data_IF_004328946596
#
_entry.id   IF_004328946596
#
_cell.length_a   1.000
_cell.length_b   1.000
_cell.length_c   1.000
_cell.angle_alpha   90.00
_cell.angle_beta   90.00
_cell.angle_gamma   90.00
#
_symmetry.space_group_name_H-M   'P 1'
#
loop_
_entity.id
_entity.type
_entity.pdbx_description
1 polymer ?
#
# COMPACT_ATOMS: atom_id res chain seq x y z
N UNK A 1 -33.76 45.49 6.29
CA UNK A 1 -34.29 44.21 5.30
C UNK A 1 -33.29 43.09 6.15
N UNK A 2 -33.64 42.55 6.67
CA UNK A 2 -33.53 41.27 8.02
C UNK A 2 -34.68 40.30 8.33
N UNK A 3 -35.65 40.71 7.79
CA UNK A 3 -37.26 39.61 8.56
C UNK A 3 -37.65 38.77 7.69
N UNK A 4 -36.80 38.32 6.56
CA UNK A 4 -37.08 37.43 5.41
C UNK A 4 -36.36 36.22 5.70
N UNK A 5 -34.60 36.28 6.22
CA UNK A 5 -33.92 35.25 6.58
C UNK A 5 -34.04 34.43 7.58
N UNK A 6 -35.12 34.69 8.80
CA UNK A 6 -35.21 33.34 9.58
C UNK A 6 -36.39 32.82 9.06
N UNK A 7 -37.34 33.12 8.40
CA UNK A 7 -38.66 31.98 7.56
C UNK A 7 -37.58 31.01 6.79
N UNK A 8 -36.71 31.43 6.11
CA UNK A 8 -36.09 30.67 5.14
C UNK A 8 -35.26 29.51 5.96
N UNK A 9 -34.57 29.80 6.93
CA UNK A 9 -33.91 28.93 7.69
C UNK A 9 -34.72 28.06 8.64
N UNK A 10 -35.96 28.40 9.27
CA UNK A 10 -36.69 27.29 9.37
C UNK A 10 -37.02 26.71 8.32
N UNK A 11 -37.45 26.85 7.30
CA UNK A 11 -37.77 25.91 6.23
C UNK A 11 -37.12 25.07 5.93
N UNK A 12 -35.67 25.35 5.92
CA UNK A 12 -34.47 24.52 5.39
C UNK A 12 -34.18 23.27 6.82
N UNK A 13 -34.58 23.95 8.22
CA UNK A 13 -34.79 23.39 9.45
C UNK A 13 -35.91 22.28 8.92
N UNK A 14 -37.10 22.42 9.06
CA UNK A 14 -38.22 21.20 9.60
C UNK A 14 -37.48 20.47 7.34
N UNK A 15 -37.25 20.95 6.18
CA UNK A 15 -36.55 20.10 5.68
C UNK A 15 -35.76 18.90 5.91
N UNK A 16 -34.50 19.37 6.77
CA UNK A 16 -33.58 18.18 7.63
C UNK A 16 -34.25 17.30 8.28
N UNK A 17 -35.41 18.10 9.01
CA UNK A 17 -36.38 17.03 9.69
C UNK A 17 -36.98 15.64 8.91
N UNK A 18 -37.85 16.04 8.29
CA UNK A 18 -38.44 15.26 7.30
C UNK A 18 -37.59 14.22 6.53
N UNK A 19 -35.83 14.64 6.00
CA UNK A 19 -35.21 13.95 5.49
C UNK A 19 -34.77 12.90 6.63
N UNK A 20 -34.77 13.30 7.86
CA UNK A 20 -34.17 12.62 9.60
C UNK A 20 -35.45 11.71 9.75
N UNK A 21 -36.63 12.14 9.56
CA UNK A 21 -37.71 10.83 9.45
C UNK A 21 -38.01 9.87 8.66
N UNK A 22 -37.67 10.35 7.37
CA UNK A 22 -37.85 9.21 6.25
C UNK A 22 -36.33 8.19 6.60
N UNK A 23 -34.92 8.56 6.83
CA UNK A 23 -34.69 7.39 7.78
C UNK A 23 -34.81 6.70 8.63
N UNK A 24 -35.94 6.94 9.17
CA UNK A 24 -36.21 6.09 9.70
C UNK A 24 -37.72 4.90 9.52
N UNK A 25 -38.19 5.63 8.29
CA UNK A 25 -39.21 4.67 7.60
C UNK A 25 -38.81 3.68 6.93
N UNK A 26 -37.70 4.18 6.49
CA UNK A 26 -37.16 2.83 5.58
C UNK A 26 -35.69 1.73 6.80
N UNK A 27 -36.25 0.98 7.37
CA UNK A 27 -35.88 -0.26 7.49
C UNK A 27 -34.77 -0.08 8.39
N UNK A 28 -34.83 0.43 10.17
CA UNK A 28 -33.51 -0.03 10.94
C UNK A 28 -34.84 -0.47 12.66
N UNK A 29 -34.88 -1.78 12.23
CA UNK A 29 -35.39 -2.73 13.21
C UNK A 29 -35.17 -2.20 14.85
N UNK A 30 -35.46 -2.06 15.73
CA UNK A 30 -35.57 -2.19 17.20
C UNK A 30 -36.47 -3.42 17.62
N UNK A 31 -36.03 -4.52 18.16
CA UNK A 31 -36.83 -5.71 19.14
C UNK A 31 -35.31 -6.10 19.42
N UNK A 32 -36.08 -5.90 21.00
CA UNK A 32 -35.00 -6.56 22.34
C UNK A 32 -35.52 -8.27 22.34
N UNK A 33 -34.44 -9.17 22.65
CA UNK A 33 -34.32 -10.30 23.81
C UNK A 33 -33.58 -11.22 22.61
N UNK A 34 -32.60 -11.56 23.59
CA UNK A 34 -31.86 -13.19 23.54
C UNK A 34 -32.04 -14.36 22.38
N UNK A 35 -30.32 -14.19 21.70
CA UNK A 35 -30.08 -15.62 21.85
C UNK A 35 -29.56 -16.28 20.42
N UNK A 36 -28.62 -16.21 19.62
CA UNK A 36 -27.81 -17.02 19.27
C UNK A 36 -26.92 -16.61 18.00
N UNK A 37 -25.78 -17.74 18.56
CA UNK A 37 -24.50 -17.17 17.58
C UNK A 37 -24.82 -17.27 16.32
N UNK A 38 -24.46 -16.35 15.25
CA UNK A 38 -23.83 -15.97 13.94
C UNK A 38 -22.72 -15.17 13.49
N UNK A 39 -21.43 -15.22 13.70
CA UNK A 39 -20.84 -14.39 12.79
C UNK A 39 -20.24 -13.00 12.97
N UNK A 40 -20.47 -12.33 14.29
CA UNK A 40 -19.12 -11.33 14.11
C UNK A 40 -17.84 -11.80 13.18
N UNK A 41 -17.94 -11.31 11.81
CA UNK A 41 -16.57 -11.45 11.18
C UNK A 41 -15.86 -10.20 12.07
N UNK A 42 -15.03 -10.82 12.88
CA UNK A 42 -14.32 -10.83 13.51
C UNK A 42 -13.13 -10.51 12.32
N UNK A 43 -12.72 -8.91 12.13
CA UNK A 43 -11.78 -8.66 11.89
C UNK A 43 -10.78 -8.78 12.57
N UNK A 44 -10.25 -9.89 11.82
CA UNK A 44 -8.68 -10.55 12.26
C UNK A 44 -7.35 -9.21 11.61
N UNK A 45 -7.37 -8.03 12.47
CA UNK A 45 -6.31 -7.19 12.37
C UNK A 45 -5.12 -8.19 12.31
N UNK A 46 -4.98 -8.82 11.20
CA UNK A 46 -3.56 -9.39 10.66
C UNK A 46 -2.56 -8.08 10.35
N UNK A 47 -1.55 -8.27 11.27
CA UNK A 47 -0.34 -7.56 11.14
C UNK A 47 0.24 -7.89 10.15
N UNK A 48 0.98 -7.33 9.29
CA UNK A 48 1.25 -7.23 7.95
C UNK A 48 1.58 -8.78 7.56
N UNK A 49 0.85 -9.44 6.61
CA UNK A 49 1.57 -11.05 6.37
C UNK A 49 2.61 -10.85 5.96
N UNK A 50 3.69 -12.25 6.45
CA UNK A 50 4.80 -12.47 5.79
C UNK A 50 4.96 -12.29 4.25
N UNK A 51 4.37 -12.98 3.41
CA UNK A 51 3.76 -12.73 2.31
C UNK A 51 4.19 -10.89 1.99
N UNK A 52 2.74 -10.48 2.37
CA UNK A 52 2.93 -8.36 2.39
C UNK A 52 4.37 -7.75 2.49
N UNK A 53 5.13 -8.24 3.89
CA UNK A 53 6.12 -7.93 4.01
C UNK A 53 7.62 -8.34 3.30
N UNK A 54 7.35 -9.42 2.50
CA UNK A 54 8.54 -10.17 1.52
C UNK A 54 8.02 -9.53 0.42
N UNK A 55 7.18 -9.33 -0.09
CA UNK A 55 6.13 -8.12 -1.36
C UNK A 55 6.98 -7.00 -1.25
N UNK A 56 6.62 -6.25 -0.55
CA UNK A 56 7.12 -4.92 0.13
C UNK A 56 9.10 -4.90 -0.40
N UNK A 57 9.45 -5.92 0.46
CA UNK A 57 10.91 -5.57 0.68
C UNK A 57 11.46 -5.99 -1.03
N UNK A 58 10.76 -7.16 -1.34
CA UNK A 58 11.15 -7.55 -2.80
C UNK A 58 11.19 -6.17 -4.06
N UNK A 59 9.80 -5.52 -3.58
CA UNK A 59 9.89 -4.42 -4.76
C UNK A 59 10.57 -3.23 -3.99
N UNK A 60 10.98 -2.76 -2.86
CA UNK A 60 11.98 -1.95 -2.32
C UNK A 60 13.17 -2.29 -3.45
N UNK A 61 13.30 -3.61 -2.70
CA UNK A 61 15.16 -4.28 -3.31
C UNK A 61 15.22 -3.89 -4.97
N UNK A 62 14.37 -4.02 -5.45
CA UNK A 62 13.92 -3.87 -7.00
C UNK A 62 13.99 -2.62 -7.85
N UNK A 63 13.56 -1.60 -6.66
CA UNK A 63 13.80 0.18 -6.78
C UNK A 63 14.80 0.20 -6.36
N UNK A 64 15.93 -0.10 -5.52
CA UNK A 64 17.08 -0.05 -4.96
C UNK A 64 17.92 0.16 -6.02
N UNK A 65 17.95 -1.09 -7.05
CA UNK A 65 18.62 -1.69 -7.88
C UNK A 65 18.69 -0.69 -8.91
N UNK A 66 17.63 -0.44 -9.39
CA UNK A 66 16.68 0.99 -10.55
C UNK A 66 17.95 1.87 -10.01
N UNK A 67 17.85 2.02 -8.76
CA UNK A 67 18.47 3.41 -8.36
C UNK A 67 20.13 3.13 -8.70
N UNK A 68 20.05 2.49 -8.00
CA UNK A 68 22.35 2.08 -8.17
C UNK A 68 22.39 1.99 -9.57
N UNK A 69 21.62 1.44 -10.25
CA UNK A 69 21.78 1.36 -11.91
C UNK A 69 21.97 2.55 -12.58
N UNK A 70 20.92 3.47 -12.44
CA UNK A 70 21.19 4.80 -12.60
C UNK A 70 22.21 5.64 -12.52
N UNK A 71 22.50 5.31 -10.81
CA UNK A 71 23.39 5.89 -10.32
C UNK A 71 24.98 5.96 -11.05
N UNK A 72 25.01 4.46 -11.25
CA UNK A 72 26.28 4.20 -11.87
C UNK A 72 26.05 4.69 -13.39
N UNK A 73 25.28 4.74 -14.28
CA UNK A 73 25.17 5.00 -15.10
C UNK A 73 25.52 6.63 -15.52
N UNK A 74 24.83 7.58 -14.34
CA UNK A 74 25.22 8.92 -14.49
C UNK A 74 26.59 9.17 -14.16
N UNK A 75 27.41 8.27 -12.59
CA UNK A 75 28.71 8.48 -12.23
C UNK A 75 29.64 8.30 -13.64
N UNK A 76 29.25 7.13 -14.58
CA UNK A 76 30.24 6.81 -15.97
C UNK A 76 29.66 7.95 -16.75
N UNK A 77 28.89 8.27 -16.76
CA UNK A 77 28.61 10.30 -17.60
C UNK A 77 29.55 10.79 -17.30
N UNK A 78 29.25 11.50 -16.05
CA UNK A 78 30.05 12.57 -15.30
C UNK A 78 31.29 12.40 -15.68
N UNK A 79 31.83 10.85 -15.25
CA UNK A 79 33.54 10.42 -15.64
C UNK A 79 33.91 10.75 -17.25
N UNK A 80 32.95 10.43 -17.69
CA UNK A 80 33.34 10.62 -19.52
C UNK A 80 33.23 12.09 -19.99
N UNK A 81 32.39 12.97 -19.36
CA UNK A 81 32.41 14.31 -19.77
C UNK A 81 33.58 14.89 -19.15
N UNK A 82 34.29 14.55 -18.12
CA UNK A 82 35.60 15.24 -17.46
C UNK A 82 35.41 16.00 -15.85
N UNK A 83 33.57 14.96 -15.37
CA UNK A 83 33.61 15.82 -14.48
C UNK A 83 34.47 15.49 -12.85
N UNK A 84 34.52 16.07 -11.92
CA UNK A 84 35.33 15.95 -10.61
C UNK A 84 34.90 14.47 -9.88
N UNK A 85 33.95 13.44 -10.76
CA UNK A 85 33.79 11.76 -9.81
C UNK A 85 35.12 11.17 -10.02
N UNK A 86 36.04 10.79 -9.09
CA UNK A 86 37.40 9.56 -9.20
C UNK A 86 36.58 8.62 -9.79
N UNK A 87 37.61 7.75 -10.66
CA UNK A 87 37.17 6.63 -11.29
C UNK A 87 36.87 5.08 -10.54
N UNK A 88 37.11 5.45 -8.77
CA UNK A 88 36.95 4.81 -7.92
C UNK A 88 35.68 5.06 -7.71
N UNK A 89 35.08 5.96 -7.29
CA UNK A 89 33.72 6.38 -7.09
C UNK A 89 33.07 5.64 -8.12
N UNK A 90 33.03 5.95 -9.70
CA UNK A 90 32.11 5.21 -10.66
C UNK A 90 32.37 3.56 -10.45
N UNK A 91 33.42 2.83 -10.55
CA UNK A 91 33.78 1.78 -10.12
C UNK A 91 33.21 1.06 -8.83
N UNK A 92 33.03 1.61 -7.71
CA UNK A 92 32.37 1.34 -6.67
C UNK A 92 30.96 1.29 -7.07
N UNK A 93 30.20 2.20 -7.49
CA UNK A 93 28.76 2.69 -8.28
C UNK A 93 28.22 1.27 -8.98
N UNK A 94 29.15 0.79 -9.85
CA UNK A 94 29.50 -0.30 -10.74
C UNK A 94 29.04 -1.72 -9.73
N UNK A 95 29.93 -1.52 -8.75
CA UNK A 95 29.99 -2.80 -8.35
C UNK A 95 28.81 -2.92 -7.09
N UNK A 96 28.45 -1.89 -7.20
CA UNK A 96 26.85 -1.68 -5.70
C UNK A 96 26.03 -2.46 -6.39
N UNK A 97 25.74 -1.72 -7.69
CA UNK A 97 24.50 -2.01 -8.73
C UNK A 97 24.50 -3.67 -8.90
N UNK A 98 26.07 -4.31 -9.54
CA UNK A 98 26.32 -4.99 -9.49
C UNK A 98 25.94 -6.71 -8.43
N UNK A 99 26.07 -6.14 -7.50
CA UNK A 99 26.15 -7.00 -6.13
C UNK A 99 24.49 -7.20 -5.75
N UNK A 100 23.98 -5.91 -5.48
CA UNK A 100 22.59 -5.68 -5.35
C UNK A 100 21.74 -6.78 -6.43
N UNK A 101 22.21 -6.64 -7.81
CA UNK A 101 21.45 -7.02 -8.74
C UNK A 101 21.50 -8.40 -8.19
N UNK A 102 22.45 -9.26 -8.09
CA UNK A 102 22.72 -10.36 -7.81
C UNK A 102 21.95 -11.38 -6.62
N UNK A 103 21.83 -10.33 -5.50
CA UNK A 103 21.01 -10.21 -4.90
C UNK A 103 19.74 -10.52 -4.55
N UNK A 104 18.97 -9.75 -5.75
CA UNK A 104 17.61 -9.54 -5.85
C UNK A 104 17.66 -10.55 -6.53
N UNK A 105 18.28 -11.32 -7.60
CA UNK A 105 18.03 -12.74 -7.88
C UNK A 105 17.98 -13.74 -7.48
N UNK A 106 18.93 -13.91 -6.40
CA UNK A 106 18.90 -15.12 -5.13
C UNK A 106 17.32 -15.05 -4.75
N UNK A 107 17.10 -13.35 -4.42
CA UNK A 107 15.59 -14.09 -3.28
C UNK A 107 14.62 -13.64 -4.41
N UNK A 108 14.75 -13.52 -5.80
CA UNK A 108 13.61 -13.71 -6.83
C UNK A 108 13.35 -15.63 -7.03
N UNK A 109 14.42 -16.29 -7.01
CA UNK A 109 14.68 -17.72 -7.17
C UNK A 109 14.21 -17.87 -6.15
N UNK A 110 14.77 -17.87 -4.69
CA UNK A 110 13.91 -18.71 -3.47
C UNK A 110 12.35 -18.31 -3.57
N UNK A 111 11.97 -16.94 -3.46
CA UNK A 111 10.71 -16.74 -3.80
C UNK A 111 9.82 -17.69 -4.89
N UNK A 112 10.04 -18.08 -6.02
CA UNK A 112 10.00 -18.68 -7.00
C UNK A 112 9.74 -20.32 -6.51
N UNK A 113 10.68 -20.60 -6.02
CA UNK A 113 10.92 -22.02 -4.80
C UNK A 113 9.84 -21.93 -4.21
N UNK A 114 9.98 -21.21 -3.11
CA UNK A 114 8.98 -21.49 -2.16
C UNK A 114 7.34 -21.53 -2.63
N UNK A 115 7.21 -20.69 -3.65
CA UNK A 115 5.89 -20.81 -4.55
C UNK A 115 5.38 -21.90 -4.87
N UNK A 116 6.52 -22.56 -5.32
CA UNK A 116 6.35 -24.06 -6.14
C UNK A 116 6.22 -24.85 -5.53
N UNK A 117 7.20 -25.44 -4.18
CA UNK A 117 7.26 -25.51 -2.95
C UNK A 117 5.57 -26.29 -2.27
N UNK A 118 4.35 -24.99 -2.38
CA UNK A 118 3.55 -24.73 -1.86
C UNK A 118 2.83 -25.28 -2.87
N UNK A 119 2.56 -25.07 -3.78
CA UNK A 119 1.64 -25.98 -4.98
C UNK A 119 2.13 -27.32 -4.92
N UNK A 120 2.99 -28.01 -4.87
CA UNK A 120 3.60 -29.48 -4.80
C UNK A 120 3.27 -29.77 -3.38
N UNK A 121 2.92 -29.53 -2.57
CA UNK A 121 2.63 -29.89 -1.27
C UNK A 121 0.86 -31.11 -1.58
N UNK A 122 1.38 -32.44 -1.04
CA UNK A 122 0.02 -32.88 -1.58
C UNK A 122 -0.90 -32.63 -0.17
N UNK A 123 -2.26 -32.33 -0.75
CA UNK A 123 -2.87 -31.89 0.24
C UNK A 123 -3.68 -33.20 1.08
#
# INVERSE_FOLDING_TARGET
MEINASAQDLLAQIRDYQNKIEAVKNGGEISPAIGNAQNQETDISAGPTFSSQLSKAFTSAISEVNELQNLSTSSQNEFQMGGDIPLTEVVMNMQKASIAFEATLQVRNKVLTAYQEIMNMPI
#
